data_IF_236490002444
#
_entry.id   IF_236490002444
#
_cell.length_a   1.000
_cell.length_b   1.000
_cell.length_c   1.000
_cell.angle_alpha   90.00
_cell.angle_beta   90.00
_cell.angle_gamma   90.00
#
_symmetry.space_group_name_H-M   'P 1'
#
loop_
_entity.id
_entity.type
_entity.pdbx_description
1 polymer ?
#
# COMPACT_ATOMS: atom_id res chain seq x y z
N UNK A 1 27.11 -3.18 -14.03
CA UNK A 1 26.47 -2.20 -12.97
C UNK A 1 25.41 -2.96 -11.73
N UNK A 2 25.83 -4.02 -11.62
CA UNK A 2 24.44 -4.59 -10.64
C UNK A 2 23.93 -3.50 -9.59
N UNK A 3 22.79 -2.63 -9.86
CA UNK A 3 22.18 -1.94 -8.91
C UNK A 3 21.68 -2.94 -7.49
N UNK A 4 22.27 -2.53 -6.94
CA UNK A 4 21.78 -3.00 -5.11
C UNK A 4 20.27 -2.87 -5.06
N UNK A 5 19.36 -3.28 -4.26
CA UNK A 5 18.01 -2.91 -4.29
C UNK A 5 17.96 -1.85 -3.20
N UNK A 6 19.10 -1.08 -2.55
CA UNK A 6 18.49 0.02 -1.64
C UNK A 6 18.98 1.00 -2.27
N UNK A 7 19.01 1.47 -3.43
CA UNK A 7 19.20 2.99 -4.43
C UNK A 7 17.94 3.17 -5.02
N UNK A 8 17.17 1.95 -4.99
CA UNK A 8 15.92 2.32 -5.46
C UNK A 8 14.98 3.25 -4.92
N UNK A 9 15.06 3.98 -3.87
CA UNK A 9 14.28 4.76 -3.25
C UNK A 9 14.48 6.11 -4.00
N UNK A 10 16.26 6.32 -3.80
CA UNK A 10 16.21 7.54 -4.43
C UNK A 10 16.24 7.69 -6.02
N UNK A 11 16.01 6.95 -6.60
CA UNK A 11 15.54 6.83 -8.38
C UNK A 11 14.45 7.67 -8.07
N UNK A 12 13.42 7.78 -7.20
CA UNK A 12 12.34 8.68 -7.26
C UNK A 12 11.82 9.25 -6.76
N UNK A 13 13.24 10.21 -5.52
CA UNK A 13 13.73 11.00 -4.90
C UNK A 13 13.16 11.07 -3.33
N UNK A 14 12.72 9.95 -3.01
CA UNK A 14 12.73 9.59 -1.66
C UNK A 14 13.54 8.67 -0.88
N UNK A 15 13.60 8.63 0.38
CA UNK A 15 14.76 7.65 1.45
C UNK A 15 13.86 6.78 1.73
N UNK A 16 12.41 6.66 1.67
CA UNK A 16 12.06 4.87 1.77
C UNK A 16 10.75 5.04 0.14
N UNK A 17 10.27 3.46 -0.07
CA UNK A 17 8.94 3.40 -0.74
C UNK A 17 8.19 1.96 -0.06
N UNK A 18 7.14 2.27 0.54
CA UNK A 18 6.21 1.81 1.20
C UNK A 18 5.39 1.17 -0.11
N UNK A 19 5.59 -0.26 -0.15
CA UNK A 19 4.75 -1.08 -1.11
C UNK A 19 4.05 -1.69 -0.61
N UNK A 20 2.40 -1.74 -1.67
CA UNK A 20 1.61 -2.00 -0.57
C UNK A 20 0.23 -2.62 -1.55
N UNK A 21 0.44 -3.58 -1.78
CA UNK A 21 -1.15 -4.59 -2.35
C UNK A 21 -1.71 -5.84 -1.79
N UNK A 22 -2.82 -5.88 -2.35
CA UNK A 22 -4.27 -6.68 -1.71
C UNK A 22 -4.93 -7.55 -2.62
N UNK A 23 -5.77 -8.80 -2.32
CA UNK A 23 -5.76 -9.63 -3.46
C UNK A 23 -6.47 -9.92 -2.26
N UNK A 24 -8.24 -10.18 -2.78
CA UNK A 24 -9.52 -10.82 -2.21
C UNK A 24 -10.08 -11.85 -3.01
N UNK A 25 -10.74 -12.93 -2.38
CA UNK A 25 -11.46 -13.71 -2.56
C UNK A 25 -12.95 -13.06 -2.89
N UNK A 26 -13.82 -12.90 -3.99
CA UNK A 26 -15.05 -11.95 -3.53
C UNK A 26 -16.15 -12.94 -3.24
N UNK A 27 -15.61 -14.38 -3.32
CA UNK A 27 -16.92 -14.99 -2.96
C UNK A 27 -16.85 -15.46 -1.27
N UNK A 28 -15.89 -15.13 -1.03
CA UNK A 28 -16.09 -15.80 0.37
C UNK A 28 -15.47 -13.73 0.86
N UNK A 29 -15.67 -12.72 0.53
CA UNK A 29 -14.87 -11.68 1.01
C UNK A 29 -13.95 -11.83 1.81
N UNK A 30 -12.92 -13.02 1.95
CA UNK A 30 -11.58 -12.93 2.61
C UNK A 30 -10.53 -12.32 1.61
N UNK A 31 -9.59 -11.20 2.00
CA UNK A 31 -8.74 -10.94 1.41
C UNK A 31 -7.16 -11.31 2.37
N UNK A 32 -6.44 -11.15 1.62
CA UNK A 32 -4.97 -10.65 2.15
C UNK A 32 -3.81 -9.53 1.63
N UNK A 33 -4.00 -8.45 2.22
CA UNK A 33 -3.25 -7.38 2.40
C UNK A 33 -1.74 -7.50 2.61
N UNK A 34 -0.92 -7.13 1.78
CA UNK A 34 0.62 -7.49 2.34
C UNK A 34 1.49 -5.65 2.01
N UNK A 35 2.37 -5.45 2.91
CA UNK A 35 3.42 -3.92 2.16
C UNK A 35 4.57 -4.96 2.36
N UNK A 36 5.30 -3.89 2.24
CA UNK A 36 6.92 -3.58 2.38
C UNK A 36 7.47 -2.73 2.27
N UNK A 37 8.52 -2.10 2.94
CA UNK A 37 9.39 -0.64 2.99
C UNK A 37 11.04 -1.04 2.03
N UNK A 38 11.19 -0.36 1.06
CA UNK A 38 12.51 -0.17 0.98
C UNK A 38 13.30 0.70 1.22
N UNK A 39 14.23 0.56 2.14
CA UNK A 39 14.47 1.97 2.73
C UNK A 39 16.20 2.55 1.98
N UNK A 40 16.72 3.19 1.42
CA UNK A 40 17.88 3.80 1.27
C UNK A 40 18.74 3.31 1.86
N UNK A 41 20.00 2.45 1.18
CA UNK A 41 21.36 2.75 1.44
C UNK A 41 21.91 3.72 2.31
N UNK A 42 21.50 4.85 1.82
CA UNK A 42 22.18 6.15 2.46
C UNK A 42 21.37 6.42 3.82
N UNK A 43 20.43 6.04 4.23
CA UNK A 43 19.55 6.32 5.75
C UNK A 43 20.47 4.55 6.21
N UNK A 44 21.63 4.75 6.15
CA UNK A 44 22.41 3.63 7.51
C UNK A 44 21.58 3.35 8.58
N UNK A 45 20.76 3.85 9.61
CA UNK A 45 19.98 3.51 10.72
C UNK A 45 19.25 2.90 10.79
N UNK A 46 18.72 2.01 9.61
CA UNK A 46 17.59 1.10 9.40
C UNK A 46 18.41 -0.08 8.99
N UNK A 47 19.17 -1.42 9.90
CA UNK A 47 19.70 -2.32 9.01
C UNK A 47 18.44 -3.61 8.90
N UNK A 48 17.86 -2.68 7.65
CA UNK A 48 16.84 -3.31 7.04
C UNK A 48 17.42 -4.14 5.74
N UNK A 49 17.81 -5.56 6.33
CA UNK A 49 18.06 -6.45 5.16
C UNK A 49 17.40 -7.67 4.77
N UNK A 50 16.65 -7.03 3.11
CA UNK A 50 16.31 -6.93 2.20
C UNK A 50 14.78 -6.32 2.44
N UNK A 51 13.38 -5.97 2.17
CA UNK A 51 12.40 -5.71 2.08
C UNK A 51 11.44 -6.86 2.72
N UNK A 52 11.51 -6.79 4.01
CA UNK A 52 10.39 -7.99 4.50
C UNK A 52 9.11 -7.70 3.98
N UNK A 53 8.16 -8.43 3.65
CA UNK A 53 6.69 -8.72 2.84
C UNK A 53 6.23 -9.03 4.46
N UNK A 54 5.46 -7.80 4.88
CA UNK A 54 4.45 -8.54 5.92
C UNK A 54 3.19 -8.72 4.94
N UNK A 55 2.11 -9.83 5.82
CA UNK A 55 0.72 -9.94 5.50
C UNK A 55 -0.24 -10.28 6.43
N UNK A 56 -1.50 -10.10 6.24
CA UNK A 56 -2.21 -10.25 6.77
C UNK A 56 -3.75 -10.39 6.27
N UNK A 57 -4.36 -11.01 6.65
CA UNK A 57 -5.74 -11.29 6.69
C UNK A 57 -6.68 -10.66 7.21
N UNK A 58 -7.73 -10.12 6.15
CA UNK A 58 -9.01 -9.66 6.26
C UNK A 58 -10.40 -10.19 5.49
N UNK A 59 -11.22 -10.03 7.02
CA UNK A 59 -12.54 -10.37 6.43
C UNK A 59 -13.74 -9.41 6.40
N UNK A 60 -14.92 -9.31 5.12
CA UNK A 60 -15.70 -9.24 4.90
C UNK A 60 -15.44 -7.55 4.24
N UNK A 61 -14.21 -8.18 3.11
CA UNK A 61 -13.92 -7.18 2.70
C UNK A 61 -14.34 -6.66 1.28
N UNK A 62 -13.97 -5.88 0.33
CA UNK A 62 -14.12 -6.11 -1.23
C UNK A 62 -12.72 -4.88 -1.36
N UNK A 63 -11.89 -5.18 -2.92
CA UNK A 63 -11.20 -5.15 -3.39
C UNK A 63 -10.47 -3.27 -2.64
N UNK A 64 -11.68 -2.64 -3.48
CA UNK A 64 -11.54 -1.47 -2.94
C UNK A 64 -11.36 -1.33 -1.46
N UNK A 65 -12.16 -1.80 -0.79
CA UNK A 65 -12.02 -1.35 0.69
C UNK A 65 -10.79 -2.00 1.47
N UNK A 66 -10.44 -3.40 1.09
CA UNK A 66 -9.15 -3.69 1.18
C UNK A 66 -7.85 -3.11 1.26
N UNK A 67 -7.69 -2.75 -0.08
CA UNK A 67 -7.03 -1.57 -0.66
C UNK A 67 -6.70 -0.23 0.25
N UNK A 68 -7.99 0.02 0.61
CA UNK A 68 -7.39 1.33 1.78
C UNK A 68 -6.92 1.25 3.32
N UNK A 69 -7.73 -0.44 3.32
CA UNK A 69 -7.42 -0.75 5.20
C UNK A 69 -5.96 -1.45 5.29
N UNK A 70 -4.89 -1.74 3.58
CA UNK A 70 -4.27 -2.21 3.56
C UNK A 70 -3.19 -1.41 3.74
N UNK A 71 -3.44 0.11 3.08
CA UNK A 71 -2.95 1.59 3.37
C UNK A 71 -2.33 1.93 4.89
N UNK A 72 -3.61 1.77 5.37
CA UNK A 72 -4.04 2.42 6.96
C UNK A 72 -2.89 1.10 7.86
N UNK A 73 -2.94 0.22 7.64
CA UNK A 73 -2.21 -1.19 8.22
C UNK A 73 -0.45 -0.57 7.87
N UNK A 74 -0.23 -0.74 7.21
CA UNK A 74 1.06 -0.23 6.64
C UNK A 74 1.80 1.02 6.96
N UNK A 75 1.02 2.22 7.08
CA UNK A 75 0.87 3.14 7.02
C UNK A 75 1.43 3.58 8.85
N UNK A 76 0.46 2.51 9.12
CA UNK A 76 0.51 2.80 11.08
C UNK A 76 1.61 1.92 11.55
N UNK A 77 2.66 0.77 10.49
CA UNK A 77 3.49 -0.06 11.32
C UNK A 77 5.08 0.86 10.57
N UNK A 78 5.08 2.09 9.77
CA UNK A 78 5.95 2.58 9.69
C UNK A 78 5.58 3.81 10.21
N UNK A 79 5.10 3.92 11.51
CA UNK A 79 4.60 5.37 11.77
C UNK A 79 5.79 6.05 12.12
N UNK A 80 6.82 5.89 12.97
CA UNK A 80 8.29 6.13 13.34
C UNK A 80 9.21 6.53 12.31
N UNK A 81 8.76 6.15 11.04
CA UNK A 81 9.77 6.55 10.10
C UNK A 81 10.05 8.23 9.37
N UNK A 82 11.00 8.53 9.81
CA UNK A 82 10.90 9.99 9.53
C UNK A 82 11.25 11.00 8.20
N UNK A 83 12.19 9.72 7.38
CA UNK A 83 12.84 10.08 5.69
C UNK A 83 11.42 10.54 5.07
N UNK A 84 11.83 10.83 3.74
CA UNK A 84 11.06 11.01 2.54
C UNK A 84 10.56 9.72 2.06
N UNK A 85 8.89 9.58 2.52
CA UNK A 85 8.21 8.20 2.28
C UNK A 85 7.34 8.55 1.07
N UNK A 86 7.60 7.72 -0.34
CA UNK A 86 6.24 7.10 -0.69
C UNK A 86 5.49 6.03 -0.97
N UNK A 87 4.19 6.20 -1.11
CA UNK A 87 3.36 4.93 -0.83
C UNK A 87 2.92 4.26 -2.54
N UNK A 88 3.72 3.29 -2.72
CA UNK A 88 3.54 2.48 -4.23
C UNK A 88 2.45 1.77 -3.91
N UNK A 89 1.76 1.87 -5.25
CA UNK A 89 0.42 0.50 -5.43
C UNK A 89 -0.58 0.57 -6.56
N UNK A 90 -0.64 -0.64 -7.25
CA UNK A 90 -1.51 -0.24 -8.34
C UNK A 90 -2.49 -0.05 -8.05
N UNK A 91 -3.37 0.50 -6.93
CA UNK A 91 -4.35 0.83 -6.72
C UNK A 91 -5.04 2.59 -7.15
N UNK A 92 -5.65 3.07 -8.32
CA UNK A 92 -5.97 3.71 -8.61
C UNK A 92 -6.45 4.86 -7.36
N UNK A 93 -7.58 4.08 -7.00
CA UNK A 93 -8.37 5.38 -5.84
C UNK A 93 -7.77 5.27 -4.66
N UNK A 94 -6.20 4.47 -4.30
CA UNK A 94 -5.58 5.10 -3.53
C UNK A 94 -4.68 5.55 -3.90
N UNK A 95 -3.70 6.18 -5.00
CA UNK A 95 -3.03 6.95 -5.52
C UNK A 95 -3.83 8.15 -5.80
N UNK A 96 -4.91 8.28 -6.11
CA UNK A 96 -5.73 9.31 -6.63
C UNK A 96 -5.98 10.33 -5.52
N UNK A 97 -6.20 9.79 -3.99
CA UNK A 97 -7.09 9.94 -2.91
C UNK A 97 -6.00 12.04 -2.77
N UNK A 98 -4.71 11.86 -2.51
CA UNK A 98 -4.21 13.14 -2.60
C UNK A 98 -5.16 14.59 -3.27
N UNK A 99 -5.30 14.16 -5.21
CA UNK A 99 -5.70 15.06 -5.87
C UNK A 99 -7.69 15.08 -5.61
N UNK A 100 -7.62 14.21 -4.81
CA UNK A 100 -9.46 14.30 -5.10
C UNK A 100 -9.58 14.96 -3.43
N UNK A 101 -8.92 15.13 -2.69
CA UNK A 101 -8.79 15.30 -1.30
C UNK A 101 -9.83 16.91 -1.18
N UNK A 102 -9.32 18.06 -2.00
CA UNK A 102 -10.26 19.02 -1.72
C UNK A 102 -11.47 18.62 -2.23
N UNK A 103 -11.97 17.64 -3.28
CA UNK A 103 -13.60 17.41 -3.44
C UNK A 103 -13.89 16.73 -2.52
N UNK A 104 -13.26 16.06 -1.94
CA UNK A 104 -14.37 15.08 -0.46
C UNK A 104 -14.04 15.82 0.63
N UNK A 105 -13.39 16.55 1.20
CA UNK A 105 -13.41 16.82 2.31
C UNK A 105 -14.58 18.26 1.94
N UNK A 106 -15.15 18.79 0.35
CA UNK A 106 -15.66 20.25 0.56
C UNK A 106 -17.18 19.72 0.20
N UNK A 107 -17.55 17.90 0.28
CA UNK A 107 -18.66 17.34 0.21
C UNK A 107 -18.28 16.41 1.32
N UNK A 108 -17.96 16.84 2.49
CA UNK A 108 -17.77 15.78 3.80
C UNK A 108 -17.78 14.46 3.80
N UNK A 109 -17.00 13.98 2.59
CA UNK A 109 -17.20 12.74 2.61
C UNK A 109 -18.53 12.04 2.17
N UNK A 110 -19.71 12.80 1.32
CA UNK A 110 -21.01 12.22 0.99
C UNK A 110 -21.24 12.09 -0.30
N UNK A 111 -21.74 11.61 -0.83
CA UNK A 111 -22.22 11.24 -2.48
C UNK A 111 -23.11 12.66 -2.86
N UNK A 112 -23.38 12.70 -4.02
CA UNK A 112 -24.57 14.10 -4.35
C UNK A 112 -25.84 14.10 -3.40
N UNK A 113 -25.97 12.89 -3.18
CA UNK A 113 -27.15 12.94 -2.45
C UNK A 113 -27.09 13.21 -1.13
N UNK A 114 -25.96 13.63 -0.33
CA UNK A 114 -25.66 14.11 1.11
C UNK A 114 -25.28 12.19 1.78
N UNK A 115 -25.96 11.15 1.65
CA UNK A 115 -25.27 10.03 1.56
C UNK A 115 -23.62 9.75 1.89
N UNK A 116 -23.39 9.25 3.17
CA UNK A 116 -22.08 9.34 3.39
C UNK A 116 -21.47 8.06 2.36
N UNK A 117 -19.92 8.52 1.89
CA UNK A 117 -19.57 7.19 1.23
C UNK A 117 -19.14 5.96 2.02
N UNK A 118 -19.26 5.01 1.35
CA UNK A 118 -19.34 3.91 2.49
C UNK A 118 -17.54 3.56 2.51
N UNK A 119 -16.51 4.07 1.86
CA UNK A 119 -14.79 4.43 2.74
C UNK A 119 -14.96 5.33 3.11
N UNK A 120 -15.62 6.46 3.32
CA UNK A 120 -15.54 7.68 3.56
C UNK A 120 -14.42 7.87 5.41
N UNK A 121 -14.58 6.72 6.06
CA UNK A 121 -13.60 6.91 7.24
C UNK A 121 -12.48 6.44 6.52
N UNK A 122 -12.17 5.18 6.23
CA UNK A 122 -10.53 5.06 5.45
C UNK A 122 -10.05 6.24 4.86
N UNK A 123 -10.72 7.05 3.74
CA UNK A 123 -10.08 8.25 3.67
C UNK A 123 -10.15 9.39 4.29
N UNK A 124 -10.80 9.29 5.46
CA UNK A 124 -10.04 10.44 6.61
C UNK A 124 -8.76 10.01 7.25
N UNK A 125 -8.87 8.61 7.98
CA UNK A 125 -7.82 8.00 8.04
C UNK A 125 -6.52 8.26 7.45
N UNK A 126 -6.27 7.65 5.60
CA UNK A 126 -5.42 7.90 5.44
C UNK A 126 -4.76 9.39 4.89
N UNK A 127 -6.06 10.09 4.91
CA UNK A 127 -5.00 12.00 4.73
C UNK A 127 -4.84 12.42 6.38
N UNK A 128 -5.45 11.76 7.58
CA UNK A 128 -4.99 12.12 8.92
C UNK A 128 -3.61 11.55 9.16
N UNK A 129 -3.28 10.39 8.21
CA UNK A 129 -2.07 9.96 8.56
C UNK A 129 -0.68 10.76 7.40
N UNK A 130 -1.40 11.12 6.46
CA UNK A 130 -0.65 12.23 5.53
C UNK A 130 -0.17 13.57 6.45
N UNK A 131 -1.16 14.43 7.16
CA UNK A 131 -1.39 15.07 7.84
C UNK A 131 -0.47 15.08 8.80
N UNK A 132 -0.60 14.41 9.47
CA UNK A 132 0.45 13.79 10.81
C UNK A 132 2.26 13.77 10.04
N UNK A 133 2.18 12.67 9.30
CA UNK A 133 3.52 13.04 8.66
C UNK A 133 4.39 14.42 8.32
N UNK A 134 3.16 14.81 7.61
CA UNK A 134 3.94 16.30 7.80
C UNK A 134 4.01 17.09 8.17
N UNK A 135 3.24 17.18 9.48
CA UNK A 135 3.60 17.83 10.60
C UNK A 135 4.77 17.44 11.68
N UNK A 136 4.71 15.72 11.33
CA UNK A 136 5.96 15.80 12.33
C UNK A 136 7.24 15.50 11.68
N UNK A 137 7.13 15.39 10.46
CA UNK A 137 8.60 15.10 9.62
C UNK A 137 9.09 16.68 8.64
N UNK A 138 7.87 17.36 8.55
CA UNK A 138 8.39 18.43 7.35
C UNK A 138 8.09 18.22 6.05
N UNK A 139 7.57 16.71 5.95
CA UNK A 139 7.65 16.20 4.22
C UNK A 139 6.17 15.35 3.81
N UNK A 140 5.73 15.67 2.80
CA UNK A 140 4.46 15.73 2.14
C UNK A 140 4.57 13.64 1.85
N UNK A 141 3.20 13.05 2.37
CA UNK A 141 3.46 11.51 2.00
C UNK A 141 2.80 11.82 0.60
N UNK A 142 3.79 11.10 -0.76
CA UNK A 142 3.36 11.19 -1.61
C UNK A 142 2.56 9.38 -2.06
N UNK A 143 2.29 9.46 -3.27
CA UNK A 143 1.88 8.16 -3.97
C UNK A 143 2.17 7.95 -4.73
N UNK A 144 2.82 7.05 -5.48
CA UNK A 144 3.53 6.38 -6.51
C UNK A 144 2.34 5.21 -7.62
N UNK A 145 1.53 5.57 -8.62
CA UNK A 145 0.85 4.69 -9.38
C UNK A 145 1.40 3.87 -9.80
N UNK A 146 1.81 2.25 -9.56
CA UNK A 146 2.17 1.58 -10.79
C UNK A 146 1.46 1.35 -12.06
N UNK A 147 1.28 1.17 -12.84
CA UNK A 147 0.62 0.06 -13.56
C UNK A 147 0.67 -1.36 -13.48
N UNK A 148 -0.25 -1.72 -13.34
CA UNK A 148 -0.33 -3.55 -13.24
C UNK A 148 0.27 -4.22 -14.57
N UNK A 149 0.62 -5.06 -14.60
CA UNK A 149 0.99 -6.30 -15.55
C UNK A 149 1.60 -5.60 -16.93
N UNK A 150 2.70 -5.33 -16.63
CA UNK A 150 4.01 -5.29 -17.74
C UNK A 150 4.83 -6.57 -18.16
N UNK A 151 4.99 -6.91 -19.06
CA UNK A 151 5.87 -8.13 -19.73
C UNK A 151 7.15 -8.21 -18.60
N UNK A 152 7.46 -9.57 -18.50
CA UNK A 152 8.44 -9.13 -17.16
C UNK A 152 10.20 -9.08 -17.60
N UNK A 153 10.29 -9.12 -19.38
CA UNK A 153 11.53 -8.39 -19.67
C UNK A 153 11.33 -6.84 -19.49
N UNK A 154 10.29 -6.51 -19.15
CA UNK A 154 10.03 -4.72 -19.30
C UNK A 154 10.07 -4.22 -18.45
N UNK A 155 10.37 -4.75 -17.12
CA UNK A 155 10.01 -4.15 -15.93
C UNK A 155 11.08 -3.53 -14.97
N UNK A 156 11.12 -2.23 -14.77
CA UNK A 156 11.64 -1.64 -13.69
C UNK A 156 11.95 -2.36 -12.35
N UNK A 157 13.21 -1.81 -11.96
CA UNK A 157 13.41 -2.47 -10.60
C UNK A 157 12.13 -2.51 -9.34
N UNK A 158 11.58 -1.24 -9.57
CA UNK A 158 10.09 -1.31 -8.72
C UNK A 158 9.20 -2.29 -8.99
N UNK A 159 9.06 -2.51 -10.39
CA UNK A 159 7.59 -3.39 -10.99
C UNK A 159 8.12 -4.73 -10.42
N UNK A 160 9.39 -4.97 -10.34
CA UNK A 160 9.96 -6.42 -9.68
C UNK A 160 9.80 -6.93 -8.77
N UNK A 161 9.91 -5.45 -7.86
CA UNK A 161 9.84 -5.83 -6.43
C UNK A 161 8.27 -5.83 -5.82
N UNK A 162 7.55 -4.98 -6.68
CA UNK A 162 5.98 -5.37 -6.55
C UNK A 162 5.80 -6.50 -6.78
N UNK A 163 6.21 -6.69 -8.32
CA UNK A 163 6.25 -8.21 -8.56
C UNK A 163 5.62 -9.75 -7.49
N UNK A 164 6.99 -9.08 -6.77
CA UNK A 164 7.25 -10.06 -5.79
C UNK A 164 5.90 -10.11 -4.33
N UNK A 165 6.18 -8.78 -4.29
CA UNK A 165 4.96 -8.76 -2.95
C UNK A 165 3.17 -8.91 -3.57
N UNK A 166 2.68 -8.77 -4.87
CA UNK A 166 1.82 -8.99 -5.71
C UNK A 166 1.34 -10.54 -5.35
N UNK A 167 2.71 -11.28 -5.80
CA UNK A 167 2.94 -12.84 -5.70
C UNK A 167 2.81 -13.53 -4.49
N UNK A 168 3.42 -12.80 -3.54
CA UNK A 168 3.01 -13.32 -1.84
C UNK A 168 1.72 -13.50 -1.55
N UNK A 169 1.14 -11.77 -1.38
CA UNK A 169 -0.35 -12.06 -0.83
C UNK A 169 -1.14 -12.88 -1.86
N UNK A 170 -0.80 -12.65 -3.25
CA UNK A 170 -1.89 -13.88 -3.99
C UNK A 170 -1.72 -15.44 -3.19
N UNK A 171 -0.47 -15.85 -3.40
CA UNK A 171 0.01 -17.13 -2.42
C UNK A 171 -0.89 -16.87 -1.56
N UNK A 172 -0.53 -16.35 -0.50
CA UNK A 172 -1.01 -16.33 0.99
C UNK A 172 -2.95 -16.28 0.67
N UNK A 173 -3.17 -15.41 0.25
CA UNK A 173 -4.66 -15.52 0.34
C UNK A 173 -5.15 -17.46 -0.71
N UNK A 174 -4.59 -17.61 -1.44
CA UNK A 174 -4.90 -19.30 -1.98
C UNK A 174 -4.45 -19.78 -0.77
N UNK A 175 -3.35 -20.10 -0.22
CA UNK A 175 -3.32 -20.94 1.31
C UNK A 175 -4.24 -21.37 2.43
N UNK A 176 -4.87 -19.75 1.94
CA UNK A 176 -5.83 -19.42 3.39
C UNK A 176 -6.84 -20.08 3.39
N UNK A 177 -7.16 -19.82 1.73
CA UNK A 177 -8.46 -20.59 1.46
C UNK A 177 -8.56 -21.96 1.15
N UNK A 178 -7.15 -22.39 0.82
CA UNK A 178 -7.26 -23.96 1.21
C UNK A 178 -7.64 -24.66 2.05
N UNK A 179 -6.41 -24.24 3.12
CA UNK A 179 -6.55 -24.35 5.02
C UNK A 179 -8.04 -24.76 5.20
N UNK A 180 -8.84 -23.50 4.99
CA UNK A 180 -10.35 -23.26 5.84
C UNK A 180 -11.04 -23.87 4.53
N UNK A 181 -10.87 -24.69 3.59
CA UNK A 181 -12.27 -25.16 3.36
C UNK A 181 -11.62 -26.43 3.73
N UNK A 182 -10.97 -27.06 4.18
CA UNK A 182 -10.61 -29.01 4.78
C UNK A 182 -11.46 -28.71 5.96
N UNK A 183 -11.37 -27.80 7.14
CA UNK A 183 -12.33 -27.83 8.38
C UNK A 183 -13.85 -27.75 7.76
N UNK A 184 -14.29 -28.10 6.84
CA UNK A 184 -15.76 -27.84 6.87
C UNK A 184 -16.36 -29.15 5.94
N UNK A 185 -15.82 -30.81 6.26
CA UNK A 185 -16.18 -31.63 5.36
C UNK A 185 -16.11 -32.70 6.42
#
# INVERSE_FOLDING_TARGET
MTQQAGDLPQLYGYDALLLIDASVDPKSKIGVAGFSIIVSSKNNDLAIQQPLIKTQVFEQTSSTDLELRAALWALSDVVDYRGGLAVVSDCQTLCQLPERRERLQARQFCNRRGVPLKLAELYRKILASADFRLETTGMTLNFIHIKGHRKSSQRSALEVEFSHLDQTVRRHLRSYLKLNRQDGS
#
